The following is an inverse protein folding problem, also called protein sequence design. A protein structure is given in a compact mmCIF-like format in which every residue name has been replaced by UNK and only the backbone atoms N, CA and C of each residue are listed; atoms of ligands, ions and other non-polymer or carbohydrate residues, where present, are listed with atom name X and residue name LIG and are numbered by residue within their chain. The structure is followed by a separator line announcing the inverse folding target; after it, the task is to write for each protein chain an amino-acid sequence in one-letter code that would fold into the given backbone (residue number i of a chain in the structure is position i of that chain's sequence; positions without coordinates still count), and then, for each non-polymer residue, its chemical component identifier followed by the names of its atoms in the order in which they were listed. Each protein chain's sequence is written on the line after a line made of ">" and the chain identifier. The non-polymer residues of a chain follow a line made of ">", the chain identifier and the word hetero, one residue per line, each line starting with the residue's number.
data_IF_493495629689
#
_entry.id   IF_493495629689
#
_cell.length_a   1.000
_cell.length_b   1.000
_cell.length_c   1.000
_cell.angle_alpha   90.00
_cell.angle_beta   90.00
_cell.angle_gamma   90.00
#
_symmetry.space_group_name_H-M   'P 1'
#
loop_
_entity.id
_entity.type
_entity.pdbx_description
1 polymer ?
#
# COMPACT_ATOMS: atom_id res chain seq x y z
N UNK A 1 -14.80 -41.44 -14.74
CA UNK A 1 -16.53 -41.43 -13.76
C UNK A 1 -17.13 -40.53 -13.98
N UNK A 2 -18.46 -40.44 -14.61
CA UNK A 2 -19.37 -39.47 -14.78
C UNK A 2 -20.04 -39.22 -14.05
N UNK A 3 -20.24 -37.89 -13.65
CA UNK A 3 -20.53 -37.19 -12.58
C UNK A 3 -22.29 -37.25 -12.58
N UNK A 4 -22.75 -38.00 -11.53
CA UNK A 4 -24.29 -38.62 -11.13
C UNK A 4 -25.58 -36.80 -11.17
N UNK A 5 -26.28 -36.94 -12.43
CA UNK A 5 -26.52 -36.00 -11.87
C UNK A 5 -27.77 -35.77 -10.84
N UNK A 6 -28.45 -34.47 -10.62
CA UNK A 6 -29.17 -34.10 -9.65
C UNK A 6 -30.52 -35.17 -9.40
N UNK A 7 -30.76 -35.92 -10.49
CA UNK A 7 -32.25 -36.05 -11.13
C UNK A 7 -31.30 -38.06 -10.24
N UNK A 8 -30.71 -38.05 -10.36
CA UNK A 8 -29.86 -39.65 -10.32
C UNK A 8 -30.02 -39.81 -8.75
N UNK A 9 -29.71 -39.18 -7.85
CA UNK A 9 -29.94 -38.86 -6.60
C UNK A 9 -30.95 -38.73 -6.14
N UNK A 10 -32.18 -38.18 -6.20
CA UNK A 10 -33.30 -38.15 -6.22
C UNK A 10 -33.90 -39.73 -5.67
N UNK A 11 -34.08 -39.65 -4.39
CA UNK A 11 -34.68 -41.13 -2.98
C UNK A 11 -35.80 -41.29 -3.88
N UNK A 12 -36.11 -42.84 -4.58
CA UNK A 12 -37.24 -43.36 -4.91
C UNK A 12 -38.36 -43.45 -3.50
N UNK A 13 -39.35 -43.62 -3.74
CA UNK A 13 -40.56 -43.74 -3.08
C UNK A 13 -40.98 -42.73 -2.59
N UNK A 14 -42.05 -41.97 -1.31
CA UNK A 14 -42.74 -41.25 -0.61
C UNK A 14 -42.31 -39.61 -1.30
N UNK A 15 -42.85 -38.80 -1.84
CA UNK A 15 -43.52 -37.40 -2.08
C UNK A 15 -42.59 -36.88 -1.15
N UNK A 16 -42.20 -36.73 0.61
CA UNK A 16 -42.16 -36.07 1.62
C UNK A 16 -40.30 -36.60 1.52
N UNK A 17 -39.69 -37.57 1.45
CA UNK A 17 -38.46 -37.91 1.54
C UNK A 17 -37.79 -37.21 0.18
N UNK A 18 -38.37 -36.95 -0.99
CA UNK A 18 -37.61 -36.13 -1.86
C UNK A 18 -37.65 -34.92 -1.68
N UNK A 19 -38.94 -34.39 -0.98
CA UNK A 19 -38.82 -32.82 -0.83
C UNK A 19 -37.69 -32.24 0.48
N UNK A 20 -37.42 -33.41 1.42
CA UNK A 20 -35.76 -33.19 2.43
C UNK A 20 -35.39 -33.21 1.54
N UNK A 21 -34.99 -34.36 0.87
CA UNK A 21 -33.67 -34.74 0.28
C UNK A 21 -33.50 -32.78 -0.29
N UNK A 22 -34.25 -32.37 -1.39
CA UNK A 22 -34.24 -31.36 -1.96
C UNK A 22 -33.80 -29.94 -1.38
N UNK A 23 -34.48 -30.10 0.09
CA UNK A 23 -33.95 -29.27 0.72
C UNK A 23 -32.65 -28.75 1.70
N UNK A 24 -32.10 -30.25 1.53
CA UNK A 24 -31.11 -30.38 2.18
C UNK A 24 -29.50 -30.36 1.15
N UNK A 25 -30.31 -30.74 -0.20
CA UNK A 25 -29.31 -30.65 -1.00
C UNK A 25 -29.25 -29.03 -1.33
N UNK A 26 -30.49 -28.33 -1.17
CA UNK A 26 -30.36 -26.66 -1.48
C UNK A 26 -29.49 -26.15 -0.51
N UNK A 27 -29.81 -26.50 0.89
CA UNK A 27 -29.09 -25.98 2.10
C UNK A 27 -27.46 -26.04 1.76
N UNK A 28 -27.27 -27.35 1.42
CA UNK A 28 -26.29 -27.27 0.97
C UNK A 28 -25.31 -26.65 -0.17
N UNK A 29 -25.81 -26.61 -1.08
CA UNK A 29 -25.79 -25.60 -2.26
C UNK A 29 -25.58 -24.06 -1.88
N UNK A 30 -26.64 -23.79 -1.68
CA UNK A 30 -26.40 -22.44 -0.72
C UNK A 30 -25.32 -22.05 0.27
N UNK A 31 -24.93 -23.25 1.09
CA UNK A 31 -23.91 -23.03 1.79
C UNK A 31 -22.33 -23.05 0.98
N UNK A 32 -22.46 -23.92 0.27
CA UNK A 32 -21.41 -23.84 -0.86
C UNK A 32 -21.31 -22.55 -2.07
N UNK A 33 -22.08 -22.02 -2.20
CA UNK A 33 -22.43 -20.42 -2.92
C UNK A 33 -22.36 -19.11 -1.82
N UNK A 34 -22.42 -19.14 -0.41
CA UNK A 34 -22.35 -18.51 0.54
C UNK A 34 -20.59 -18.67 1.17
N UNK A 35 -20.17 -19.53 0.77
CA UNK A 35 -18.62 -19.61 0.64
C UNK A 35 -18.24 -18.39 0.13
N UNK A 36 -17.49 -17.23 0.26
CA UNK A 36 -17.07 -16.01 -0.33
C UNK A 36 -15.87 -17.11 -1.42
N UNK A 37 -15.87 -16.94 -2.82
CA UNK A 37 -15.09 -17.29 -3.36
C UNK A 37 -13.59 -16.65 -3.22
N UNK A 38 -12.51 -17.62 -3.06
CA UNK A 38 -10.95 -17.83 -2.59
C UNK A 38 -10.47 -16.43 -3.95
N UNK A 39 -10.29 -15.19 -3.38
CA UNK A 39 -9.93 -14.03 -4.18
C UNK A 39 -8.33 -14.81 -4.86
N UNK A 40 -8.13 -14.58 -6.42
CA UNK A 40 -7.09 -15.01 -6.94
C UNK A 40 -5.94 -14.37 -6.99
N UNK A 41 -6.31 -13.01 -6.27
CA UNK A 41 -4.75 -12.28 -5.26
C UNK A 41 -6.09 -11.90 -4.27
N UNK A 42 -4.75 -11.95 -3.03
CA UNK A 42 -5.16 -11.07 -1.95
C UNK A 42 -4.55 -9.84 -1.97
N UNK A 43 -3.82 -9.85 -2.53
CA UNK A 43 -3.57 -8.02 -2.43
C UNK A 43 -4.75 -7.32 -3.55
N UNK A 44 -4.75 -5.59 -3.63
CA UNK A 44 -5.49 -5.25 -3.83
C UNK A 44 -4.72 -4.16 -5.15
N UNK A 45 -5.03 -3.33 -5.99
CA UNK A 45 -4.49 -2.86 -6.22
C UNK A 45 -3.14 -3.53 -7.09
N UNK A 46 -3.26 -5.12 -7.77
CA UNK A 46 -1.94 -5.34 -8.07
C UNK A 46 -2.01 -5.00 -9.31
N UNK A 47 -2.07 -4.61 -10.09
CA UNK A 47 -1.70 -4.37 -11.50
C UNK A 47 -1.32 -2.29 -11.52
N UNK A 48 -1.09 -2.09 -10.06
CA UNK A 48 -0.85 -0.67 -9.94
C UNK A 48 -1.93 0.33 -11.10
N UNK A 49 -3.23 0.27 -10.69
CA UNK A 49 -4.03 0.92 -11.77
C UNK A 49 -4.42 2.24 -11.25
N UNK A 50 -4.83 2.94 -11.74
CA UNK A 50 -5.34 4.65 -11.69
C UNK A 50 -3.96 5.25 -10.58
N UNK A 51 -3.41 6.07 -11.03
CA UNK A 51 -3.47 7.09 -9.55
C UNK A 51 -5.01 7.29 -8.79
N UNK A 52 -4.29 7.62 -7.91
CA UNK A 52 -5.79 7.85 -7.08
C UNK A 52 -6.18 9.24 -7.43
N UNK A 53 -7.73 9.34 -8.02
CA UNK A 53 -8.02 10.14 -8.20
C UNK A 53 -7.95 11.33 -7.89
N UNK A 54 -7.56 11.96 -6.86
CA UNK A 54 -7.46 13.67 -6.30
C UNK A 54 -5.73 13.57 -6.91
N UNK A 55 -4.93 12.78 -8.02
CA UNK A 55 -3.54 12.65 -8.11
C UNK A 55 -3.61 13.13 -9.28
N UNK A 56 -5.23 13.85 -10.28
CA UNK A 56 -4.34 14.75 -11.72
C UNK A 56 -3.32 15.97 -11.27
N UNK A 57 -2.07 15.70 -11.54
CA UNK A 57 -1.06 16.48 -11.39
C UNK A 57 -0.47 16.43 -10.13
N UNK A 58 -0.69 15.78 -8.96
CA UNK A 58 -0.08 15.61 -7.70
C UNK A 58 0.61 15.18 -7.58
N UNK A 59 1.02 13.86 -7.67
CA UNK A 59 1.94 12.46 -7.40
C UNK A 59 3.21 13.13 -7.37
N UNK A 60 3.44 13.61 -7.72
CA UNK A 60 5.17 14.92 -7.19
C UNK A 60 4.78 15.26 -5.65
N UNK A 61 3.93 15.33 -5.00
CA UNK A 61 3.77 16.24 -3.58
C UNK A 61 3.70 15.00 -2.48
N UNK A 62 3.10 14.25 -3.22
CA UNK A 62 2.85 13.49 -1.87
C UNK A 62 3.46 12.17 -2.49
N UNK A 63 4.10 11.82 -2.87
CA UNK A 63 5.40 10.26 -3.60
C UNK A 63 6.54 10.82 -3.25
N UNK A 64 7.12 12.07 -2.63
CA UNK A 64 8.35 12.73 -1.86
C UNK A 64 8.36 13.19 -0.90
N UNK A 65 8.26 11.98 -0.01
CA UNK A 65 8.19 12.20 1.64
C UNK A 65 9.88 13.04 1.92
N UNK A 66 9.78 13.79 2.49
CA UNK A 66 10.87 14.43 3.35
C UNK A 66 11.31 14.02 4.51
N UNK A 67 12.52 13.19 4.49
CA UNK A 67 12.43 12.50 6.13
C UNK A 67 13.66 12.86 6.83
N UNK A 68 13.57 14.43 7.31
CA UNK A 68 14.89 15.33 8.44
C UNK A 68 15.10 14.63 9.68
N UNK A 69 14.23 14.36 10.24
CA UNK A 69 13.72 14.57 11.85
C UNK A 69 12.78 13.19 12.33
N UNK A 70 13.51 12.29 13.24
CA UNK A 70 12.78 11.37 13.58
C UNK A 70 11.71 11.78 15.04
N UNK A 71 10.70 12.14 14.19
CA UNK A 71 9.45 12.20 14.93
C UNK A 71 8.35 11.59 14.73
N UNK A 72 8.26 10.43 15.63
CA UNK A 72 7.21 9.25 15.18
C UNK A 72 5.78 9.81 15.82
N UNK A 73 5.89 10.45 16.31
CA UNK A 73 4.49 11.53 17.10
C UNK A 73 3.83 12.22 15.47
N UNK A 74 4.49 12.74 14.72
CA UNK A 74 4.13 13.92 13.97
C UNK A 74 3.41 13.27 12.79
N UNK A 75 2.09 14.16 12.72
CA UNK A 75 1.71 13.96 11.67
C UNK A 75 2.31 14.43 10.34
N UNK A 76 3.04 15.35 10.65
CA UNK A 76 3.79 15.83 9.15
C UNK A 76 4.19 15.14 7.98
N UNK A 77 3.56 15.27 7.11
CA UNK A 77 4.00 14.38 5.63
C UNK A 77 5.46 14.38 5.49
N UNK A 78 6.50 15.57 6.05
CA UNK A 78 7.97 16.11 5.99
C UNK A 78 8.65 15.59 7.07
N UNK A 79 7.39 14.62 7.80
CA UNK A 79 8.44 14.17 9.02
C UNK A 79 7.94 12.65 8.86
N UNK A 80 7.34 11.94 8.68
CA UNK A 80 6.69 10.90 8.17
C UNK A 80 7.85 10.07 7.59
N UNK A 81 7.94 8.64 8.30
CA UNK A 81 8.55 7.59 7.77
C UNK A 81 8.20 7.49 6.54
N UNK A 82 6.88 7.16 5.99
CA UNK A 82 6.39 6.68 5.46
C UNK A 82 4.91 7.99 4.43
N UNK A 83 4.53 7.37 3.08
CA UNK A 83 3.88 7.91 2.17
C UNK A 83 3.12 7.23 1.71
N UNK A 84 2.16 7.56 1.20
CA UNK A 84 0.98 6.68 0.00
C UNK A 84 1.99 6.86 -1.28
N UNK A 85 1.81 5.34 -2.00
CA UNK A 85 2.68 5.63 -3.15
C UNK A 85 1.50 5.34 -4.59
N UNK A 86 0.68 4.53 -4.04
CA UNK A 86 -0.81 4.46 -5.18
C UNK A 86 -1.57 4.16 -4.40
N UNK A 87 -2.79 4.08 -4.70
CA UNK A 87 -3.92 3.15 -4.38
C UNK A 87 -3.72 1.81 -3.56
N UNK A 88 -4.21 2.18 -2.32
CA UNK A 88 -3.16 0.47 -1.57
C UNK A 88 -2.17 0.16 -1.07
N UNK A 89 -0.70 1.55 -1.69
CA UNK A 89 -0.12 0.68 -1.42
C UNK A 89 0.98 2.37 -0.57
N UNK A 90 1.89 1.66 0.05
CA UNK A 90 2.46 2.73 1.07
C UNK A 90 4.13 2.70 0.39
N UNK A 91 5.37 3.82 0.86
CA UNK A 91 6.35 3.41 1.10
C UNK A 91 6.83 4.00 2.05
N UNK A 92 8.37 3.01 2.52
CA UNK A 92 8.56 3.69 3.98
C UNK A 92 10.47 4.11 3.67
N UNK A 93 11.05 4.68 4.09
CA UNK A 93 12.61 5.08 3.60
C UNK A 93 13.09 5.38 4.94
N UNK A 94 13.95 4.98 4.62
CA UNK A 94 15.53 5.46 6.19
C UNK A 94 15.24 7.18 6.29
N UNK A 95 15.40 7.33 7.11
CA UNK A 95 15.95 8.83 7.93
C UNK A 95 16.82 9.49 6.99
N UNK A 96 17.00 10.43 6.62
CA UNK A 96 17.70 11.05 5.85
C UNK A 96 17.56 10.82 4.33
N UNK A 97 16.96 9.57 3.96
CA UNK A 97 16.58 9.74 2.50
C UNK A 97 15.66 10.78 1.91
N UNK A 98 15.30 10.56 0.68
CA UNK A 98 14.88 11.61 -0.37
C UNK A 98 14.07 10.71 -1.33
N UNK A 99 13.12 9.57 -0.88
CA UNK A 99 12.68 8.74 -1.39
C UNK A 99 12.01 9.82 -2.95
N UNK A 100 10.92 8.64 -3.55
CA UNK A 100 10.09 9.20 -4.66
C UNK A 100 9.58 8.12 -4.82
N UNK A 101 8.16 7.83 -4.69
CA UNK A 101 7.20 6.36 -5.24
C UNK A 101 5.61 7.68 -5.98
N UNK A 102 6.37 7.00 -7.19
CA UNK A 102 5.39 7.38 -8.27
C UNK A 102 4.52 6.11 -9.08
N UNK A 103 3.15 6.68 -8.94
CA UNK A 103 2.13 5.76 -9.91
C UNK A 103 2.33 5.80 -11.13
N UNK A 104 2.16 5.61 -11.95
CA UNK A 104 2.26 5.97 -13.79
C UNK A 104 1.02 4.96 -14.55
N UNK A 105 0.14 5.53 -14.99
CA UNK A 105 -0.78 5.01 -16.35
C UNK A 105 0.25 4.96 -17.18
N UNK A 106 0.15 3.26 -17.96
CA UNK A 106 0.55 3.38 -19.08
C UNK A 106 -0.47 2.63 -19.86
N UNK A 107 -0.20 3.31 -21.17
CA UNK A 107 -1.03 3.16 -22.72
C UNK A 107 -0.28 1.66 -23.03
N UNK A 108 -1.59 1.11 -23.44
CA UNK A 108 -1.89 -0.26 -24.81
C UNK A 108 -0.06 0.09 -25.28
N UNK A 109 -0.11 1.21 -26.25
CA UNK A 109 0.46 1.21 -26.89
C UNK A 109 1.97 1.75 -25.99
N UNK A 110 2.21 1.56 -24.87
CA UNK A 110 3.66 1.88 -24.48
C UNK A 110 4.99 0.85 -25.30
N UNK A 111 5.97 1.20 -25.50
CA UNK A 111 7.17 0.43 -25.82
C UNK A 111 7.39 -0.73 -25.34
N UNK A 112 6.53 -0.85 -24.08
CA UNK A 112 7.01 -2.39 -23.08
C UNK A 112 5.85 -3.12 -23.06
N UNK A 113 4.65 -2.78 -23.46
CA UNK A 113 3.81 -3.84 -23.69
C UNK A 113 3.40 -4.15 -22.70
N UNK A 114 3.33 -3.41 -21.18
CA UNK A 114 2.86 -4.26 -20.29
C UNK A 114 0.82 -4.65 -20.56
N UNK A 115 0.79 -5.80 -20.33
CA UNK A 115 -0.55 -6.29 -19.92
C UNK A 115 -1.38 -5.89 -18.45
N UNK A 116 -0.11 -4.85 -17.90
CA UNK A 116 -1.04 -4.33 -16.55
C UNK A 116 -1.58 -2.58 -17.19
N UNK A 117 -2.20 -2.30 -16.79
CA UNK A 117 -2.67 -0.88 -17.13
C UNK A 117 -1.74 0.20 -15.91
N UNK A 118 -1.26 -0.23 -15.33
CA UNK A 118 -0.14 0.84 -14.13
C UNK A 118 0.81 -0.01 -13.87
N UNK A 119 2.16 1.21 -13.48
CA UNK A 119 2.98 0.68 -12.93
C UNK A 119 3.30 1.54 -11.54
N UNK A 120 4.42 1.07 -10.86
CA UNK A 120 4.70 1.83 -9.45
C UNK A 120 6.13 1.90 -9.97
N UNK A 121 6.52 3.19 -10.03
CA UNK A 121 8.13 3.50 -9.26
C UNK A 121 8.86 3.95 -8.47
N UNK A 122 10.10 3.34 -8.13
CA UNK A 122 10.51 3.73 -6.72
C UNK A 122 12.38 4.51 -6.95
N UNK A 123 12.18 5.83 -6.65
CA UNK A 123 13.76 6.39 -6.65
C UNK A 123 14.11 6.94 -5.61
N UNK A 124 15.13 7.03 -5.61
CA UNK A 124 16.39 7.39 -4.69
C UNK A 124 17.35 7.62 -5.09
N UNK A 125 18.47 9.13 -4.49
CA UNK A 125 19.47 9.05 -4.13
C UNK A 125 20.14 8.10 -2.91
N UNK A 126 20.80 7.67 -2.80
CA UNK A 126 21.70 7.07 -1.82
C UNK A 126 21.25 6.06 -0.55
N UNK A 127 19.85 6.09 -0.65
CA UNK A 127 19.27 5.19 0.66
C UNK A 127 18.40 3.97 0.53
N UNK A 128 18.08 2.90 1.32
CA UNK A 128 17.21 2.20 1.11
C UNK A 128 15.67 2.39 1.19
N UNK A 129 14.63 2.01 0.22
CA UNK A 129 13.23 2.16 0.71
C UNK A 129 12.67 0.75 0.25
N UNK A 130 11.19 0.77 1.01
CA UNK A 130 10.45 0.08 1.06
C UNK A 130 9.15 0.01 0.34
N UNK A 131 8.65 -0.42 -0.29
CA UNK A 131 7.31 -0.36 -0.78
C UNK A 131 6.54 -1.67 -0.30
N UNK A 132 5.14 -1.00 0.08
CA UNK A 132 4.56 -2.50 0.84
C UNK A 132 2.78 -1.87 0.89
N UNK A 133 2.27 -3.11 0.69
CA UNK A 133 1.06 -3.19 1.13
C UNK A 133 0.69 -4.33 2.05
N UNK A 134 -0.43 -3.82 3.07
CA UNK A 134 -1.11 -4.43 4.55
C UNK A 134 -1.99 -5.33 3.84
N UNK A 135 -2.11 -6.96 4.36
CA UNK A 135 -3.25 -7.37 3.96
C UNK A 135 -3.53 -8.78 5.13
N UNK A 136 -4.65 -9.02 5.40
CA UNK A 136 -4.79 -10.00 6.26
C UNK A 136 -4.68 -11.55 5.66
N UNK A 137 -4.25 -12.60 6.02
CA UNK A 137 -5.04 -13.50 5.54
C UNK A 137 -6.05 -14.27 6.06
N UNK A 138 -6.54 -14.52 4.63
CA UNK A 138 -8.16 -14.54 4.19
C UNK A 138 -8.69 -16.40 5.21
N UNK A 139 -9.48 -16.41 5.14
CA UNK A 139 -10.45 -17.45 5.94
C UNK A 139 -10.05 -18.48 5.11
N UNK A 140 -8.92 -19.92 4.88
CA UNK A 140 -8.25 -20.37 3.80
C UNK A 140 -8.80 -21.73 4.57
N UNK A 141 -8.54 -22.92 3.96
CA UNK A 141 -8.39 -24.04 4.40
C UNK A 141 -6.68 -24.36 4.17
N UNK A 142 -6.38 -25.56 5.42
CA UNK A 142 -4.62 -25.23 5.56
C UNK A 142 -3.98 -25.27 4.48
N UNK A 143 -4.19 -26.33 3.46
CA UNK A 143 -3.96 -26.87 2.58
C UNK A 143 -3.45 -25.38 1.80
N UNK A 144 -4.24 -24.61 1.29
CA UNK A 144 -4.27 -23.37 1.22
C UNK A 144 -3.80 -22.54 1.11
N UNK A 145 -3.30 -22.44 2.38
CA UNK A 145 -2.51 -21.67 3.16
C UNK A 145 -0.92 -22.22 3.08
N UNK A 146 -0.95 -23.07 2.83
CA UNK A 146 0.15 -23.96 2.31
C UNK A 146 0.80 -24.03 1.41
N UNK A 147 -0.17 -24.11 0.79
CA UNK A 147 0.03 -23.15 -0.90
C UNK A 147 -0.36 -21.65 -1.30
N UNK A 148 0.54 -21.02 -0.41
CA UNK A 148 0.69 -19.71 -1.12
C UNK A 148 1.77 -19.17 -1.90
N UNK A 149 1.93 -18.98 -3.02
CA UNK A 149 3.16 -17.98 -3.69
C UNK A 149 2.80 -16.73 -3.58
N UNK A 150 3.75 -15.73 -3.58
CA UNK A 150 4.42 -14.70 -3.76
C UNK A 150 4.53 -13.98 -5.72
N UNK A 151 4.46 -12.93 -5.83
CA UNK A 151 4.59 -12.93 -7.36
C UNK A 151 5.33 -11.80 -7.29
N UNK A 152 6.68 -11.52 -8.22
CA UNK A 152 6.63 -10.23 -8.67
C UNK A 152 7.11 -10.00 -9.90
N UNK A 153 6.43 -8.76 -10.76
CA UNK A 153 7.04 -8.17 -12.06
C UNK A 153 7.94 -6.81 -11.66
N UNK A 154 8.49 -6.90 -12.36
CA UNK A 154 10.01 -5.31 -12.30
C UNK A 154 10.13 -5.12 -13.60
N UNK A 155 10.63 -3.83 -13.23
CA UNK A 155 11.66 -3.50 -14.06
C UNK A 155 12.50 -2.66 -13.79
N UNK A 156 14.22 -2.77 -14.14
CA UNK A 156 15.24 -2.26 -13.04
C UNK A 156 15.80 -1.40 -14.14
N UNK A 157 16.45 -0.34 -13.91
CA UNK A 157 17.71 0.66 -14.40
C UNK A 157 18.79 -0.24 -14.40
N UNK A 158 19.45 -0.97 -14.95
CA UNK A 158 20.73 -1.59 -14.71
C UNK A 158 20.76 -2.81 -14.03
N UNK A 159 22.42 -2.79 -13.24
CA UNK A 159 21.68 -4.09 -11.98
C UNK A 159 21.53 -3.94 -10.16
N UNK A 160 20.54 -3.81 -10.76
CA UNK A 160 19.03 -3.20 -9.39
C UNK A 160 19.17 -4.77 -8.80
N UNK A 161 19.24 -4.87 -7.47
CA UNK A 161 18.88 -5.81 -6.71
C UNK A 161 17.79 -5.27 -6.10
N UNK A 162 16.78 -6.05 -5.93
CA UNK A 162 15.29 -6.41 -5.27
C UNK A 162 14.88 -7.01 -4.49
N UNK A 163 14.71 -6.71 -2.95
CA UNK A 163 14.40 -7.82 -2.44
C UNK A 163 12.93 -7.81 -1.92
N UNK A 164 12.06 -8.42 -2.17
CA UNK A 164 10.38 -9.11 -1.88
C UNK A 164 9.93 -10.23 -1.23
N UNK A 165 9.10 -9.84 -0.86
CA UNK A 165 8.20 -10.90 -0.11
C UNK A 165 6.97 -10.49 1.07
N UNK A 166 7.45 -11.20 1.98
CA UNK A 166 6.10 -11.17 2.80
C UNK A 166 6.99 -10.59 4.88
N UNK A 167 6.62 -10.23 5.22
CA UNK A 167 6.62 -9.62 6.62
C UNK A 167 5.59 -9.61 7.34
N UNK A 168 5.57 -10.31 8.90
CA UNK A 168 4.28 -10.60 9.49
C UNK A 168 4.35 -9.44 10.31
N UNK A 169 3.14 -9.12 11.05
CA UNK A 169 2.94 -7.53 11.61
C UNK A 169 2.48 -7.86 13.29
N UNK A 170 2.68 -7.14 13.89
CA UNK A 170 2.24 -7.11 15.53
C UNK A 170 0.64 -6.68 15.22
N UNK A 171 -0.04 -6.55 16.69
CA UNK A 171 -0.67 -5.70 17.08
C UNK A 171 -1.01 -4.39 17.07
N UNK A 172 0.04 -4.31 17.04
CA UNK A 172 0.18 -2.86 16.45
C UNK A 172 0.73 -2.42 14.98
N UNK A 173 0.22 -3.52 13.97
CA UNK A 173 0.84 -3.49 12.69
C UNK A 173 2.48 -3.35 12.51
N UNK A 174 3.43 -3.23 13.96
CA UNK A 174 4.84 -3.37 13.37
C UNK A 174 5.38 -4.57 12.76
N UNK A 175 6.36 -4.59 11.67
CA UNK A 175 7.15 -5.90 11.41
C UNK A 175 7.86 -6.02 12.12
N UNK A 176 7.30 -7.48 12.23
CA UNK A 176 8.72 -8.44 13.30
C UNK A 176 9.40 -9.70 12.45
N UNK A 177 9.30 -9.77 11.74
CA UNK A 177 10.21 -10.91 10.87
C UNK A 177 9.33 -11.16 9.68
N UNK A 178 10.87 -11.82 8.68
CA UNK A 178 10.35 -12.58 7.12
C UNK A 178 9.90 -13.27 7.73
N UNK A 179 8.60 -13.87 6.42
CA UNK A 179 8.26 -15.29 6.79
C UNK A 179 8.42 -15.55 5.42
N UNK A 180 8.71 -14.96 4.31
CA UNK A 180 9.24 -15.41 3.35
C UNK A 180 9.86 -13.97 2.53
N UNK A 181 11.48 -14.44 1.66
CA UNK A 181 11.67 -13.22 0.85
C UNK A 181 12.96 -13.52 0.43
N UNK A 182 12.60 -13.21 -0.85
CA UNK A 182 13.73 -13.59 -2.55
C UNK A 182 14.51 -12.17 -2.65
N UNK A 183 15.73 -12.52 -3.10
CA UNK A 183 16.34 -11.44 -3.89
C UNK A 183 16.73 -11.38 -5.31
N UNK A 184 16.09 -10.60 -6.43
CA UNK A 184 16.03 -10.62 -7.71
C UNK A 184 17.19 -9.59 -7.96
N UNK A 185 17.61 -9.61 -8.97
CA UNK A 185 18.33 -9.22 -9.63
C UNK A 185 18.06 -8.80 -11.31
N UNK A 186 17.98 -7.33 -11.42
CA UNK A 186 17.87 -7.04 -13.22
C UNK A 186 19.79 -7.26 -13.60
N UNK A 187 19.72 -8.06 -14.95
CA UNK A 187 20.85 -8.63 -14.99
C UNK A 187 21.10 -7.47 -16.47
N UNK A 188 20.34 -6.81 -17.10
CA UNK A 188 20.80 -5.81 -18.09
C UNK A 188 19.82 -4.29 -18.06
N UNK A 189 20.25 -3.36 -18.36
CA UNK A 189 19.52 -1.72 -18.53
C UNK A 189 17.77 -2.40 -19.08
N UNK A 190 16.82 -2.03 -18.89
CA UNK A 190 15.58 -2.20 -19.58
C UNK A 190 14.83 -3.65 -19.52
N UNK A 191 15.59 -4.90 -18.95
CA UNK A 191 15.27 -5.73 -19.07
C UNK A 191 13.49 -5.97 -17.97
N UNK A 192 12.62 -6.34 -18.56
CA UNK A 192 11.13 -6.94 -17.54
C UNK A 192 11.85 -8.73 -16.71
N UNK A 193 11.87 -8.60 -15.44
CA UNK A 193 11.98 -10.15 -14.47
C UNK A 193 10.93 -10.17 -13.34
N UNK A 194 10.69 -11.56 -13.43
CA UNK A 194 9.11 -11.86 -12.45
C UNK A 194 10.55 -12.68 -11.21
N UNK A 195 9.48 -12.59 -10.19
CA UNK A 195 10.44 -13.39 -8.75
C UNK A 195 9.00 -13.74 -8.21
N UNK A 196 9.79 -15.18 -7.98
CA UNK A 196 8.38 -16.14 -7.57
C UNK A 196 9.32 -16.89 -6.14
N UNK A 197 8.21 -16.51 -4.93
CA UNK A 197 8.25 -17.33 -3.83
C UNK A 197 7.30 -18.12 -3.49
N UNK A 198 7.51 -19.28 -3.31
CA UNK A 198 6.81 -20.91 -3.53
C UNK A 198 6.62 -21.49 -1.96
N UNK A 199 5.60 -22.25 -1.69
CA UNK A 199 5.44 -22.65 -0.42
C UNK A 199 4.95 -21.79 1.08
N UNK A 200 4.93 -20.43 0.82
CA UNK A 200 4.67 -19.62 1.57
C UNK A 200 3.70 -19.96 2.70
N UNK A 201 4.01 -20.47 3.96
CA UNK A 201 3.14 -20.96 5.36
C UNK A 201 2.39 -19.30 5.82
N UNK A 202 0.82 -19.00 5.47
CA UNK A 202 0.24 -18.49 6.54
C UNK A 202 -0.79 -18.53 7.47
N UNK A 203 -0.74 -17.98 8.57
CA UNK A 203 -1.49 -18.09 9.51
C UNK A 203 -2.58 -17.66 9.42
N UNK A 204 -4.19 -18.09 9.53
CA UNK A 204 -5.01 -17.40 9.55
C UNK A 204 -5.73 -16.37 10.35
N UNK A 205 -6.18 -15.74 9.97
CA UNK A 205 -6.49 -14.28 10.63
C UNK A 205 -5.11 -13.50 10.76
N UNK A 206 -4.26 -13.57 11.04
CA UNK A 206 -3.13 -12.80 10.69
C UNK A 206 -2.83 -11.70 10.09
N UNK A 207 -1.71 -10.85 10.33
CA UNK A 207 -2.02 -9.15 9.37
C UNK A 207 -0.39 -9.72 8.91
N UNK A 208 -0.38 -9.20 7.42
CA UNK A 208 1.08 -9.38 7.08
C UNK A 208 1.15 -8.22 6.32
N UNK A 209 2.09 -7.74 5.69
CA UNK A 209 2.76 -6.89 4.49
C UNK A 209 3.26 -7.06 3.35
N UNK A 210 2.81 -7.50 2.13
CA UNK A 210 3.79 -7.74 0.96
C UNK A 210 4.76 -6.57 1.10
N UNK A 211 6.19 -6.93 1.02
CA UNK A 211 7.13 -5.67 0.63
C UNK A 211 7.64 -6.50 -1.16
N UNK A 212 8.18 -4.68 -1.09
CA UNK A 212 8.99 -4.68 -2.29
C UNK A 212 10.67 -3.41 -2.06
N UNK A 213 11.72 -4.35 -1.49
CA UNK A 213 12.86 -3.34 -1.12
C UNK A 213 13.52 -3.35 -2.06
N UNK A 214 14.52 -1.99 -2.38
CA UNK A 214 16.02 -1.49 -3.22
C UNK A 214 16.61 -2.08 -2.40
N UNK A 215 17.77 -2.84 -2.92
CA UNK A 215 18.82 -3.42 -2.24
C UNK A 215 20.08 -1.81 -3.29
N UNK A 216 21.20 -2.01 -2.29
CA UNK A 216 22.62 -1.43 -2.83
C UNK A 216 22.09 -0.39 -3.87
N UNK A 217 21.39 0.42 -3.69
CA UNK A 217 21.39 1.76 -4.04
C UNK A 217 22.32 2.93 -4.71
N UNK A 218 23.20 2.83 -5.52
CA UNK A 218 23.91 3.33 -5.64
C UNK A 218 23.35 4.46 -7.15
N UNK A 219 23.43 5.97 -6.65
CA UNK A 219 23.05 6.97 -8.17
C UNK A 219 22.21 6.83 -8.89
N UNK A 220 20.68 7.31 -8.30
CA UNK A 220 19.99 8.01 -9.58
C UNK A 220 18.95 6.93 -10.33
N UNK A 221 19.16 5.81 -9.79
CA UNK A 221 18.88 4.70 -10.44
C UNK A 221 17.16 4.61 -10.30
N UNK A 222 16.09 4.10 -10.87
CA UNK A 222 14.78 3.81 -10.70
C UNK A 222 14.28 2.21 -10.88
N UNK A 223 13.51 1.89 -10.36
CA UNK A 223 12.99 0.76 -10.36
C UNK A 223 11.45 0.57 -10.48
N UNK A 224 10.94 0.14 -11.62
CA UNK A 224 9.21 -0.29 -12.00
C UNK A 224 8.91 -1.44 -11.63
N UNK A 225 8.00 -1.10 -10.91
CA UNK A 225 7.02 -3.03 -10.64
C UNK A 225 6.07 -2.42 -11.13
N UNK A 226 5.70 -3.60 -12.01
CA UNK A 226 4.36 -3.83 -13.44
C UNK A 226 3.10 -4.43 -12.56
N UNK A 227 4.10 -5.75 -11.71
CA UNK A 227 2.60 -6.40 -10.77
C UNK A 227 3.47 -6.75 -9.93
N UNK A 228 2.23 -7.57 -9.09
CA UNK A 228 2.87 -8.19 -7.74
C UNK A 228 1.37 -8.78 -7.19
N UNK A 229 2.07 -10.05 -6.51
CA UNK A 229 0.36 -10.97 -5.98
C UNK A 229 0.52 -11.56 -4.88
N UNK A 230 0.17 -12.08 -4.25
CA UNK A 230 0.04 -12.92 -2.91
C UNK A 230 -1.28 -13.65 -3.01
N UNK A 231 -1.24 -14.99 -3.41
CA UNK A 231 -2.75 -16.05 -3.78
C UNK A 231 -2.06 -17.11 -3.89
N UNK A 232 -3.06 -17.90 -3.90
CA UNK A 232 -3.36 -19.25 -3.20
C UNK A 232 -3.09 -20.51 -4.64
N UNK A 233 -1.86 -20.91 -5.26
CA UNK A 233 -1.70 -21.33 -6.52
C UNK A 233 -0.34 -21.84 -6.61
N UNK A 234 -0.06 -21.82 -7.86
CA UNK A 234 1.25 -22.52 -7.95
C UNK A 234 2.20 -21.83 -8.83
N UNK A 235 3.54 -21.46 -8.58
CA UNK A 235 4.65 -20.93 -9.49
C UNK A 235 4.16 -21.22 -10.96
N UNK A 236 4.38 -19.84 -11.74
CA UNK A 236 4.19 -19.59 -13.30
C UNK A 236 2.82 -19.33 -14.07
N UNK A 237 1.88 -19.31 -12.87
CA UNK A 237 0.47 -19.13 -12.94
C UNK A 237 0.26 -17.25 -12.32
N UNK A 238 0.56 -16.55 -13.21
CA UNK A 238 0.46 -15.01 -12.79
C UNK A 238 -1.00 -14.72 -12.62
N UNK A 239 -1.53 -14.45 -11.12
CA UNK A 239 -2.49 -13.96 -10.54
C UNK A 239 -3.47 -12.97 -11.13
N UNK A 240 -4.82 -13.10 -11.44
CA UNK A 240 -5.31 -11.76 -12.23
C UNK A 240 -5.05 -10.62 -11.04
N UNK A 241 -4.72 -9.67 -12.10
CA UNK A 241 -4.28 -8.32 -11.61
C UNK A 241 -5.14 -7.09 -12.12
N UNK A 242 -5.99 -7.40 -13.06
CA UNK A 242 -7.23 -6.47 -14.00
C UNK A 242 -7.92 -6.41 -12.86
N UNK A 243 -8.58 -7.69 -12.22
CA UNK A 243 -9.61 -7.36 -11.14
C UNK A 243 -9.99 -6.83 -9.21
N UNK A 244 -8.68 -6.24 -9.14
CA UNK A 244 -8.54 -6.22 -7.72
C UNK A 244 -8.71 -5.29 -7.21
N UNK A 245 -9.81 -5.14 -6.79
CA UNK A 245 -10.64 -3.64 -6.18
C UNK A 245 -10.01 -2.71 -5.70
N UNK A 246 -9.79 -1.63 -6.62
CA UNK A 246 -9.37 -0.37 -6.12
C UNK A 246 -10.57 0.23 -5.35
N UNK A 247 -10.66 0.22 -3.64
CA UNK A 247 -11.41 0.31 -2.87
C UNK A 247 -10.98 1.50 -2.51
N UNK A 248 -11.18 2.99 -3.20
CA UNK A 248 -11.42 4.16 -2.59
C UNK A 248 -11.60 4.85 -1.86
N UNK A 249 -12.59 4.23 -1.02
CA UNK A 249 -13.20 4.36 0.28
C UNK A 249 -12.35 3.97 1.46
N UNK A 250 -11.35 3.21 0.91
CA UNK A 250 -10.35 3.05 2.62
C UNK A 250 -8.91 4.08 2.24
N UNK A 251 -8.90 5.02 1.31
CA UNK A 251 -8.31 6.13 1.15
C UNK A 251 -8.66 7.70 0.66
N UNK A 252 -8.36 8.64 1.25
CA UNK A 252 -8.41 9.73 1.28
C UNK A 252 -8.10 10.39 1.24
N UNK A 253 -8.11 11.80 -0.19
CA UNK A 253 -7.66 12.67 0.07
C UNK A 253 -8.14 14.04 -0.21
N UNK A 254 -8.07 15.23 0.98
CA UNK A 254 -9.26 16.34 1.10
C UNK A 254 -7.95 17.61 2.08
N UNK A 255 -8.73 18.70 1.63
CA UNK A 255 -8.70 19.85 1.85
C UNK A 255 -8.94 19.89 3.21
N UNK A 256 -8.06 20.75 4.46
CA UNK A 256 -8.64 20.72 5.79
C UNK A 256 -8.97 21.95 5.59
N UNK A 257 -8.14 23.28 4.77
CA UNK A 257 -7.98 24.47 4.83
C UNK A 257 -7.45 25.03 3.75
N UNK A 258 -7.53 25.93 2.98
CA UNK A 258 -7.20 26.64 1.70
C UNK A 258 -7.50 28.13 2.29
N UNK A 259 -6.65 28.54 1.04
CA UNK A 259 -6.25 30.29 0.99
C UNK A 259 -5.28 31.01 2.28
N UNK A 260 -4.39 29.95 2.60
CA UNK A 260 -3.46 30.35 3.59
C UNK A 260 -2.25 31.30 2.72
N UNK A 261 -2.21 32.27 2.98
CA UNK A 261 -0.80 32.93 3.04
C UNK A 261 0.00 32.42 3.80
N UNK A 262 1.28 32.35 3.71
CA UNK A 262 2.54 32.07 4.61
C UNK A 262 2.48 32.88 5.82
N UNK A 263 2.18 34.07 5.96
CA UNK A 263 2.33 34.50 7.15
C UNK A 263 0.99 34.60 8.02
N UNK A 264 0.31 33.72 7.89
CA UNK A 264 -0.99 33.16 8.43
C UNK A 264 -0.39 31.65 9.28
N UNK A 265 0.87 31.21 8.95
CA UNK A 265 1.49 29.98 9.56
C UNK A 265 1.64 30.77 10.50
N UNK A 266 1.34 30.33 11.63
CA UNK A 266 1.92 30.96 13.54
C UNK A 266 1.83 29.42 14.54
N UNK A 267 2.46 29.83 15.28
CA UNK A 267 2.91 28.94 16.24
C UNK A 267 1.73 28.54 16.94
N UNK A 268 1.29 27.32 16.90
CA UNK A 268 -0.29 26.14 17.74
C UNK A 268 -1.43 26.92 17.14
N UNK A 269 -0.92 27.40 15.46
CA UNK A 269 -2.04 27.77 14.87
C UNK A 269 -3.03 26.09 15.07
N UNK A 270 -4.21 26.00 14.79
CA UNK A 270 -5.12 24.74 15.41
C UNK A 270 -5.82 24.76 14.23
N UNK A 271 -6.31 23.06 13.48
CA UNK A 271 -7.02 22.68 13.00
C UNK A 271 -8.17 21.51 13.54
N UNK A 272 -9.47 21.39 12.87
CA UNK A 272 -10.00 20.60 13.61
C UNK A 272 -9.58 19.55 12.90
N UNK A 273 -9.68 18.18 13.84
CA UNK A 273 -9.25 16.83 13.54
C UNK A 273 -10.43 16.33 12.49
N UNK A 274 -10.21 15.66 11.56
CA UNK A 274 -11.15 15.13 10.20
C UNK A 274 -12.10 13.79 11.61
N UNK A 275 -13.20 14.12 11.06
CA UNK A 275 -13.93 12.93 11.25
C UNK A 275 -14.16 11.30 10.59
N UNK A 276 -12.82 10.81 10.73
CA UNK A 276 -12.86 9.48 10.64
C UNK A 276 -12.56 8.42 10.97
N UNK A 277 -12.18 7.27 10.98
CA UNK A 277 -11.89 6.28 11.74
C UNK A 277 -10.93 5.57 11.82
N UNK A 278 -10.18 5.93 13.44
CA UNK A 278 -8.94 5.58 13.45
C UNK A 278 -8.80 4.79 14.55
N UNK A 279 -8.80 3.48 13.98
CA UNK A 279 -8.68 2.17 14.82
C UNK A 279 -7.50 2.19 15.81
N UNK A 280 -6.31 2.39 15.23
CA UNK A 280 -4.76 2.27 15.34
C UNK A 280 -4.25 3.80 15.89
N UNK A 281 -4.96 4.72 16.85
CA UNK A 281 -4.62 6.04 16.78
C UNK A 281 -4.33 7.03 15.01
N UNK A 282 -4.89 8.49 15.67
CA UNK A 282 -4.92 9.05 14.42
C UNK A 282 -3.26 9.18 13.64
N UNK A 283 -2.38 9.05 14.20
CA UNK A 283 -0.72 8.88 14.14
C UNK A 283 -0.24 7.82 12.95
N UNK A 284 -1.10 6.73 13.30
CA UNK A 284 -1.17 5.39 12.05
C UNK A 284 -1.79 5.79 10.78
N UNK A 285 -2.86 6.44 10.67
CA UNK A 285 -4.11 6.93 9.78
C UNK A 285 -4.30 8.20 8.62
N UNK A 286 -3.30 9.14 9.38
CA UNK A 286 -3.35 10.50 8.95
C UNK A 286 -2.18 10.51 8.57
N UNK A 287 -2.11 11.16 7.27
CA UNK A 287 -0.37 12.46 7.48
C UNK A 287 -1.16 13.33 6.48
N UNK A 288 -0.42 14.64 7.10
CA UNK A 288 -0.99 16.16 6.75
C UNK A 288 0.09 16.34 6.43
N UNK A 289 -0.13 17.71 5.13
CA UNK A 289 0.56 18.37 4.49
C UNK A 289 0.26 19.71 4.11
N UNK A 290 1.51 20.47 4.41
CA UNK A 290 1.03 22.01 4.05
C UNK A 290 2.12 22.21 2.68
N UNK A 291 1.12 22.25 1.76
CA UNK A 291 1.43 22.62 0.22
C UNK A 291 0.98 23.94 -0.02
N UNK A 292 1.85 24.01 -1.47
CA UNK A 292 1.35 25.70 -2.18
C UNK A 292 0.34 25.28 -2.84
N UNK A 293 -0.52 25.46 -3.26
CA UNK A 293 -1.88 25.32 -3.59
C UNK A 293 -1.97 25.47 -5.51
N UNK A 294 -0.51 26.10 -6.04
CA UNK A 294 -0.42 26.19 -7.47
C UNK A 294 0.38 25.25 -7.90
N UNK A 295 1.42 25.16 -6.71
CA UNK A 295 2.74 23.81 -7.04
C UNK A 295 2.66 22.66 -7.26
N UNK A 296 3.00 21.98 -8.07
CA UNK A 296 3.11 20.56 -7.69
C UNK A 296 4.26 19.89 -7.33
N UNK A 297 4.95 20.82 -6.28
CA UNK A 297 6.25 20.23 -6.04
C UNK A 297 6.92 21.05 -4.72
N UNK A 298 6.23 22.34 -4.83
CA UNK A 298 7.06 22.75 -2.86
C UNK A 298 5.75 22.27 -1.75
N UNK A 299 6.44 21.71 -0.90
CA UNK A 299 5.86 21.29 0.38
C UNK A 299 6.66 22.19 0.95
N UNK A 300 6.41 23.19 1.88
CA UNK A 300 6.86 23.85 3.17
C UNK A 300 6.79 22.97 4.57
N UNK A 301 5.99 21.91 4.62
CA UNK A 301 6.08 20.64 5.80
C UNK A 301 7.21 20.72 6.64
N UNK A 302 8.68 20.87 5.46
CA UNK A 302 9.81 20.55 6.29
C UNK A 302 10.34 21.56 7.77
N UNK A 303 9.57 22.51 7.91
CA UNK A 303 9.56 23.64 9.16
C UNK A 303 9.07 23.12 10.23
N UNK A 304 7.34 22.79 9.60
CA UNK A 304 6.27 22.72 10.32
C UNK A 304 6.03 21.64 10.87
N UNK A 305 5.73 21.00 11.98
CA UNK A 305 5.69 19.90 12.60
C UNK A 305 4.26 20.57 13.35
N UNK A 306 3.25 19.06 12.58
CA UNK A 306 1.82 18.91 12.84
C UNK A 306 1.88 17.68 13.78
N UNK A 307 1.33 18.10 15.07
CA UNK A 307 0.37 16.76 15.85
C UNK A 307 -0.92 16.93 17.01
N UNK A 308 -1.37 15.57 16.57
CA UNK A 308 -2.82 15.77 17.32
C UNK A 308 -2.95 16.18 18.65
N UNK A 309 -3.21 17.01 19.17
CA UNK A 309 -3.79 17.62 20.63
C UNK A 309 -5.46 16.94 21.39
N UNK A 310 -4.74 15.82 21.44
CA UNK A 310 -6.68 14.75 21.98
C UNK A 310 -7.31 15.67 22.83
N UNK A 311 -6.84 16.60 23.68
CA UNK A 311 -7.91 17.29 24.70
C UNK A 311 -8.51 18.13 24.02
N UNK A 312 -7.99 19.09 23.59
CA UNK A 312 -8.98 19.83 22.47
C UNK A 312 -9.41 19.32 21.00
N UNK A 313 -8.96 18.33 20.53
CA UNK A 313 -9.36 17.25 19.51
C UNK A 313 -9.17 18.04 18.12
N UNK A 314 -7.65 18.79 17.90
CA UNK A 314 -7.47 19.53 17.18
C UNK A 314 -6.07 19.41 16.42
N UNK A 315 -5.99 19.37 15.47
CA UNK A 315 -4.38 19.32 15.17
C UNK A 315 -3.64 20.65 15.12
N UNK A 316 -2.62 21.12 15.79
CA UNK A 316 -1.53 21.58 15.94
C UNK A 316 -0.30 21.85 15.38
N UNK A 317 -0.46 23.36 15.07
CA UNK A 317 0.92 23.48 14.49
C UNK A 317 1.76 24.03 15.41
N UNK A 318 3.53 22.77 15.51
CA UNK A 318 4.23 23.12 15.89
C UNK A 318 5.91 23.94 15.28
N UNK A 319 6.69 24.51 15.94
CA UNK A 319 7.84 24.41 15.30
C UNK A 319 7.76 25.58 14.03
N UNK A 320 6.78 26.34 14.11
CA UNK A 320 6.42 27.62 12.99
C UNK A 320 7.79 28.84 12.80
N UNK A 321 8.99 28.10 12.25
CA UNK A 321 9.91 29.03 12.46
C UNK A 321 9.70 30.32 11.13
N UNK A 322 9.33 31.46 11.88
CA UNK A 322 9.26 32.88 11.21
C UNK A 322 10.20 33.18 10.01
N UNK A 323 11.03 32.83 10.03
CA UNK A 323 12.00 33.08 8.41
C UNK A 323 11.97 31.74 7.43
N UNK A 324 11.04 30.86 7.70
CA UNK A 324 11.07 30.23 6.63
C UNK A 324 10.08 30.65 5.46
N UNK A 325 9.14 31.44 5.78
CA UNK A 325 8.12 32.49 4.83
C UNK A 325 8.67 33.31 4.27
N UNK A 326 9.51 33.72 3.56
CA UNK A 326 9.97 34.60 2.65
C UNK A 326 9.13 34.71 1.55
N UNK A 327 7.97 34.27 1.31
CA UNK A 327 6.85 34.14 0.41
C UNK A 327 6.09 35.29 0.58
N UNK A 328 6.09 36.28 0.00
CA UNK A 328 4.99 37.64 0.06
C UNK A 328 3.87 36.88 -1.37
N UNK A 329 2.90 36.59 -1.49
CA UNK A 329 1.79 36.90 -2.40
C UNK A 329 1.51 35.39 -2.94
N UNK A 330 1.98 34.25 -2.03
CA UNK A 330 2.38 32.43 -1.96
C UNK A 330 0.78 32.18 -2.00
N UNK A 331 -0.42 31.35 -1.90
CA UNK A 331 -1.36 30.61 -1.25
C UNK A 331 -0.97 29.36 -1.28
N UNK A 332 -1.57 28.53 -0.04
CA UNK A 332 -1.14 27.52 0.58
C UNK A 332 -2.72 26.64 1.07
N UNK A 333 -2.34 25.56 1.45
CA UNK A 333 -3.50 24.74 1.76
C UNK A 333 -2.30 23.33 2.70
N UNK A 334 -3.51 23.28 3.66
CA UNK A 334 -3.50 21.95 4.71
C UNK A 334 -4.00 21.18 4.26
N UNK A 335 -3.83 20.07 3.53
CA UNK A 335 -3.82 18.63 3.07
C UNK A 335 -4.06 17.65 3.70
N UNK A 336 -4.81 16.77 3.82
CA UNK A 336 -4.43 15.36 4.47
C UNK A 336 -4.85 14.32 3.30
N UNK A 337 -4.11 13.15 4.01
CA UNK A 337 -4.23 11.84 3.44
C UNK A 337 -4.25 10.95 4.71
N UNK A 338 -5.60 10.32 3.82
CA UNK A 338 -6.65 9.31 5.48
C UNK A 338 -6.00 7.87 4.36
N UNK A 339 -5.94 7.03 5.40
CA UNK A 339 -6.21 5.63 5.10
C UNK A 339 -6.56 4.40 6.55
N UNK A 340 -7.74 3.59 5.94
CA UNK A 340 -8.20 2.92 6.62
C UNK A 340 -6.91 1.81 7.08
N UNK A 341 -5.92 1.34 6.60
CA UNK A 341 -4.51 0.76 6.72
C UNK A 341 -4.13 1.51 7.00
N UNK A 342 -3.09 1.04 7.79
CA UNK A 342 -1.98 2.04 8.98
C UNK A 342 -0.67 2.32 7.69
N UNK A 343 -0.27 3.21 7.93
CA UNK A 343 0.25 4.04 6.85
C UNK A 343 2.05 3.93 7.12
N UNK A 344 2.47 2.85 8.28
CA UNK A 344 3.87 2.94 8.25
C UNK A 344 3.24 1.50 9.18
N UNK A 345 4.75 0.61 8.86
CA UNK A 345 4.94 -0.64 9.34
C UNK A 345 6.32 -0.69 10.22
N UNK A 346 7.20 0.59 10.07
CA UNK A 346 8.68 0.55 10.67
C UNK A 346 8.93 -0.69 10.17
N UNK A 347 9.25 -0.75 9.44
CA UNK A 347 9.86 -1.80 7.90
C UNK A 347 11.51 -2.35 8.64
N UNK A 348 12.41 -1.18 8.66
CA UNK A 348 13.64 -0.79 8.90
C UNK A 348 14.16 -1.02 10.48
N UNK A 349 13.35 -1.16 11.02
CA UNK A 349 13.16 -0.69 12.72
C UNK A 349 13.06 -2.64 12.75
N UNK A 350 12.64 -3.95 12.07
CA UNK A 350 11.91 -4.83 12.14
C UNK A 350 13.33 -6.00 13.29
N UNK A 351 13.06 -6.36 13.80
CA UNK A 351 14.43 -7.41 14.84
C UNK A 351 15.31 -7.96 13.45
N UNK A 352 14.62 -8.71 12.50
CA UNK A 352 15.16 -9.59 11.75
C UNK A 352 15.79 -8.97 10.51
N UNK A 353 15.59 -7.11 10.45
CA UNK A 353 15.93 -6.68 9.31
C UNK A 353 17.61 -6.65 9.27
N UNK A 354 17.61 -7.66 8.60
CA UNK A 354 19.27 -7.20 7.60
C UNK A 354 19.33 -6.45 6.19
N UNK A 355 20.28 -5.08 6.94
CA UNK A 355 20.32 -4.25 5.63
C UNK A 355 21.95 -5.81 4.71
N UNK A 356 21.25 -5.04 3.23
CA UNK A 356 21.58 -6.16 2.18
C UNK A 356 23.36 -5.17 1.97
#
# INVERSE_FOLDING_TARGET
>A
MTAQTLKDRLPAGDPRNKIEFLAEELDRRLAELLKPAMPKNILRNAAFLAACDGFKGSLSRWGRPHIDKDNQNSLSYAHSLAAPACPNWNGEAKQLSKPEFRSFSVSENDRFGSRTGGQLQISSGSHNQVLYQIFRAPAATVEALKSTCCYIRLRGSGYERVRFGLVKLNENYEATGYIASEIIQAEMWTDEYEGWIDNVTLEMGSVYAFFVERLDVKQAQHTFIASAGVYFGVSGEIPELDTTEIDLDDQLFFKIKTGLTGAEFVENMTFPIPLMNYPHGIEKHLTVNIVETHSTDRVLSKDILIRANRDTNQLELTNVTGGSVGIGGKEFSVEAYYSKNVNTINYFNMPDYVAA
#
